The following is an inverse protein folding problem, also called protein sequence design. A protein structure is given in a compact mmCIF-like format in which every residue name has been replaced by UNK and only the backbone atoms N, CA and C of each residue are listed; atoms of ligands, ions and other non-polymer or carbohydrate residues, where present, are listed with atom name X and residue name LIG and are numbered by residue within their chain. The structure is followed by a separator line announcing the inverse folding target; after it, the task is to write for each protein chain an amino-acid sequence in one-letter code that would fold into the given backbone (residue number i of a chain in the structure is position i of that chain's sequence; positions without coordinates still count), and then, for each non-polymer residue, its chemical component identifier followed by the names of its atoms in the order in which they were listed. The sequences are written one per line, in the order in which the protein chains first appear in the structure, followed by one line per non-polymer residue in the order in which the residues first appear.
data_IF_718606874402
#
_entry.id   IF_718606874402
#
_cell.length_a   1.000
_cell.length_b   1.000
_cell.length_c   1.000
_cell.angle_alpha   90.00
_cell.angle_beta   90.00
_cell.angle_gamma   90.00
#
_symmetry.space_group_name_H-M   'P 1'
#
loop_
_entity.id
_entity.type
_entity.pdbx_description
1 polymer ?
#
# COMPACT_ATOMS: atom_id res chain seq x y z
N UNK A 1 10.97 -15.23 15.29
CA UNK A 1 10.91 -14.37 14.48
C UNK A 1 10.92 -13.41 14.54
N UNK A 2 11.31 -12.01 14.20
CA UNK A 2 11.47 -10.77 14.07
C UNK A 2 10.14 -9.86 13.63
N UNK A 3 9.73 -9.51 14.49
CA UNK A 3 8.73 -8.17 14.61
C UNK A 3 8.95 -6.75 14.45
N UNK A 4 8.43 -6.07 13.58
CA UNK A 4 8.94 -4.70 13.54
C UNK A 4 7.85 -3.91 13.89
N UNK A 5 7.70 -2.31 13.96
CA UNK A 5 6.57 -1.59 14.53
C UNK A 5 7.18 -0.29 13.25
N UNK A 6 6.13 0.54 13.41
CA UNK A 6 6.36 1.84 12.86
C UNK A 6 7.18 2.95 13.62
N UNK A 7 6.66 2.97 14.73
CA UNK A 7 7.02 3.56 15.76
C UNK A 7 9.10 3.12 16.56
N UNK A 8 9.55 1.96 16.10
CA UNK A 8 10.66 2.02 16.37
C UNK A 8 11.91 1.65 14.98
N UNK A 9 11.15 2.04 13.91
CA UNK A 9 12.06 1.95 12.96
C UNK A 9 11.96 3.61 12.35
N UNK A 10 13.10 3.82 11.92
CA UNK A 10 13.42 5.20 11.21
C UNK A 10 13.08 4.88 9.56
N UNK A 11 11.81 5.88 9.37
CA UNK A 11 11.07 6.08 7.82
C UNK A 11 12.12 6.18 6.90
N UNK A 12 12.38 5.21 5.50
CA UNK A 12 13.58 5.71 5.01
C UNK A 12 13.39 6.99 4.37
N UNK A 13 14.53 8.16 4.25
CA UNK A 13 14.22 9.03 3.88
C UNK A 13 14.26 9.37 2.01
N UNK A 14 14.67 8.06 1.45
CA UNK A 14 14.66 8.32 0.05
C UNK A 14 12.88 8.12 -0.69
N UNK A 15 12.12 7.52 0.39
CA UNK A 15 10.86 7.45 -0.16
C UNK A 15 10.10 8.93 0.54
N UNK A 16 10.26 9.20 1.52
CA UNK A 16 9.61 10.54 1.58
C UNK A 16 9.82 11.77 0.93
N UNK A 17 10.95 11.81 0.04
CA UNK A 17 11.62 12.72 -0.57
C UNK A 17 10.33 12.90 -2.05
N UNK A 18 9.96 11.62 -2.21
CA UNK A 18 9.55 11.27 -3.75
C UNK A 18 7.94 11.11 -3.37
N UNK A 19 7.35 11.03 -2.35
CA UNK A 19 5.68 10.41 -2.12
C UNK A 19 5.56 11.37 -1.10
N UNK A 20 5.70 12.03 -0.76
CA UNK A 20 5.17 12.95 0.35
C UNK A 20 3.90 13.33 0.77
N UNK A 21 3.14 13.81 -0.65
CA UNK A 21 1.66 13.78 -0.77
C UNK A 21 1.07 12.75 -0.92
N UNK A 22 0.81 11.66 -1.54
CA UNK A 22 0.27 10.34 -1.91
C UNK A 22 1.01 9.17 -1.10
N UNK A 23 1.15 9.32 0.03
CA UNK A 23 2.18 8.40 0.89
C UNK A 23 1.73 8.05 1.83
N UNK A 24 1.79 6.40 2.75
CA UNK A 24 1.03 6.61 4.22
C UNK A 24 1.48 4.73 4.50
N UNK A 25 1.48 4.86 5.48
CA UNK A 25 1.75 3.51 6.58
C UNK A 25 0.05 2.63 5.72
N UNK A 26 0.68 1.58 5.78
CA UNK A 26 -0.64 0.60 5.35
C UNK A 26 -0.21 -0.81 6.14
N UNK A 27 -0.96 -1.68 5.68
CA UNK A 27 -1.10 -3.04 6.26
C UNK A 27 -1.28 -4.05 7.40
N UNK A 28 -1.08 -4.69 7.95
CA UNK A 28 -0.94 -5.17 9.13
C UNK A 28 -0.45 -4.47 10.32
N UNK A 29 0.80 -3.69 9.90
CA UNK A 29 1.64 -3.45 11.40
C UNK A 29 0.73 -2.15 11.66
N UNK A 30 -0.65 -1.19 11.02
CA UNK A 30 -1.17 -0.27 11.14
C UNK A 30 -2.36 -0.83 12.17
N UNK A 31 -2.46 -1.72 12.12
CA UNK A 31 -4.09 -2.44 12.88
C UNK A 31 -3.45 -3.46 14.41
N UNK A 32 -2.31 -4.17 13.95
CA UNK A 32 -1.74 -4.70 15.09
C UNK A 32 -0.59 -4.05 15.94
N UNK A 33 -0.17 -3.04 15.28
CA UNK A 33 0.60 -1.94 16.39
C UNK A 33 2.27 -3.01 15.65
N UNK A 34 3.02 -4.27 15.85
CA UNK A 34 3.63 -4.71 14.97
C UNK A 34 3.51 -5.67 13.74
N UNK A 35 4.20 -6.15 12.93
CA UNK A 35 4.01 -6.98 11.96
C UNK A 35 5.21 -7.38 10.97
N UNK A 36 5.30 -9.21 10.87
CA UNK A 36 6.67 -9.44 9.93
C UNK A 36 7.17 -8.14 8.60
N UNK A 37 6.53 -7.49 8.81
CA UNK A 37 6.79 -6.61 7.89
C UNK A 37 6.47 -5.34 8.02
N UNK A 38 6.65 -4.03 7.25
CA UNK A 38 6.11 -2.47 7.35
C UNK A 38 5.66 -2.07 6.04
N UNK A 39 4.50 -1.85 5.82
CA UNK A 39 4.03 -1.50 4.95
C UNK A 39 4.34 -0.22 4.35
N UNK A 40 4.40 0.10 3.36
CA UNK A 40 4.19 1.45 2.73
C UNK A 40 3.72 1.80 1.62
N UNK A 41 2.88 2.20 1.37
CA UNK A 41 1.64 2.65 -0.21
C UNK A 41 2.32 4.27 -0.94
N UNK A 42 1.98 3.92 -1.63
CA UNK A 42 2.66 5.12 -2.64
C UNK A 42 1.66 5.63 -3.84
N UNK A 43 1.41 6.13 -4.04
CA UNK A 43 1.39 6.68 -5.94
C UNK A 43 1.98 7.02 -6.78
N UNK A 44 2.66 7.13 -7.46
CA UNK A 44 3.59 7.35 -8.33
C UNK A 44 2.91 7.31 -9.99
N UNK A 45 2.96 8.47 -11.09
CA UNK A 45 2.18 8.02 -12.40
C UNK A 45 3.58 7.90 -13.19
N UNK A 46 2.96 7.10 -13.76
CA UNK A 46 4.39 6.53 -15.01
C UNK A 46 4.73 7.25 -15.62
N UNK A 47 5.27 8.33 -15.99
CA UNK A 47 6.16 9.29 -16.11
C UNK A 47 6.95 9.64 -15.09
N UNK A 48 6.71 9.90 -13.70
CA UNK A 48 7.40 10.07 -12.86
C UNK A 48 8.36 8.43 -12.85
N UNK A 49 7.82 7.34 -12.81
CA UNK A 49 8.55 6.31 -12.94
C UNK A 49 9.78 5.95 -13.35
N UNK A 50 9.79 6.90 -14.49
CA UNK A 50 11.51 6.69 -15.24
C UNK A 50 12.35 7.59 -14.49
N UNK A 51 12.40 8.54 -13.27
CA UNK A 51 13.08 8.84 -12.43
C UNK A 51 13.13 8.34 -11.08
N UNK A 52 11.62 7.58 -10.16
CA UNK A 52 11.61 7.19 -9.20
C UNK A 52 12.04 5.45 -9.26
N UNK A 53 11.72 4.75 -10.46
CA UNK A 53 12.35 3.31 -10.30
C UNK A 53 13.92 2.92 -10.32
N UNK A 54 14.26 4.06 -11.03
CA UNK A 54 16.04 3.80 -10.76
C UNK A 54 16.79 4.25 -9.52
N UNK A 55 16.07 5.43 -8.77
CA UNK A 55 16.31 6.41 -7.46
C UNK A 55 16.03 4.80 -6.43
N UNK A 56 14.98 4.43 -6.32
CA UNK A 56 15.17 2.89 -5.52
C UNK A 56 16.01 2.05 -5.58
N UNK A 57 16.39 1.92 -6.84
CA UNK A 57 17.68 0.30 -6.48
C UNK A 57 18.76 1.00 -6.57
N UNK A 58 19.02 2.66 -6.87
CA UNK A 58 20.22 2.96 -6.35
C UNK A 58 20.45 3.25 -4.69
N UNK A 59 19.09 3.40 -4.13
CA UNK A 59 19.35 3.37 -2.71
C UNK A 59 18.94 1.88 -2.25
N UNK A 60 19.13 0.82 -2.69
CA UNK A 60 19.09 -0.61 -2.03
C UNK A 60 17.75 -1.01 -1.78
N UNK A 61 16.77 -0.54 -2.35
CA UNK A 61 15.55 -1.44 -2.56
C UNK A 61 15.61 -2.69 -3.56
N UNK A 62 15.13 -3.35 -3.29
CA UNK A 62 15.05 -4.60 -4.56
C UNK A 62 13.71 -5.00 -4.86
N UNK A 63 13.56 -4.49 -6.35
CA UNK A 63 12.50 -4.95 -6.92
C UNK A 63 11.91 -6.64 -6.65
N UNK A 64 10.23 -6.77 -6.57
CA UNK A 64 9.80 -7.91 -6.03
C UNK A 64 8.99 -8.33 -6.71
N UNK A 65 9.06 -7.57 -8.23
CA UNK A 65 7.68 -7.66 -9.56
C UNK A 65 6.25 -7.28 -9.07
N UNK A 66 5.34 -7.35 -10.10
CA UNK A 66 4.33 -6.30 -9.74
C UNK A 66 3.49 -8.15 -9.43
N UNK A 67 2.36 -7.04 -8.20
CA UNK A 67 1.95 -8.05 -7.49
C UNK A 67 0.27 -7.91 -7.69
N UNK A 68 -0.75 -8.56 -7.37
CA UNK A 68 -2.31 -8.53 -7.53
C UNK A 68 -2.13 -8.33 -6.05
N UNK A 69 -3.52 -7.50 -5.92
CA UNK A 69 -3.59 -7.10 -4.24
C UNK A 69 -4.44 -8.43 -3.82
N UNK A 70 -5.30 -7.85 -2.76
CA UNK A 70 -6.58 -8.99 -2.17
C UNK A 70 -7.32 -8.99 -3.08
N UNK A 71 -7.58 -8.54 -4.13
CA UNK A 71 -8.28 -9.20 -4.54
C UNK A 71 -8.59 -10.61 -5.20
N UNK A 72 -9.22 -11.51 -4.94
CA UNK A 72 -9.03 -12.51 -5.81
C UNK A 72 -9.12 -12.67 -7.17
N UNK A 73 -8.39 -13.77 -8.03
CA UNK A 73 -8.76 -13.80 -9.47
C UNK A 73 -9.91 -14.41 -9.92
N UNK A 74 -11.10 -14.86 -9.14
CA UNK A 74 -12.34 -14.89 -9.74
C UNK A 74 -13.11 -12.99 -10.03
N UNK A 75 -12.52 -12.38 -9.06
CA UNK A 75 -12.89 -10.80 -8.76
C UNK A 75 -12.16 -10.20 -10.13
N UNK A 76 -13.01 -9.63 -11.09
CA UNK A 76 -12.57 -8.70 -12.34
C UNK A 76 -12.09 -7.69 -12.14
N UNK A 77 -12.29 -6.85 -10.81
CA UNK A 77 -11.82 -5.58 -9.98
C UNK A 77 -9.89 -5.94 -9.70
N UNK A 78 -9.22 -6.86 -9.60
CA UNK A 78 -8.04 -6.77 -9.16
C UNK A 78 -7.44 -5.83 -9.44
N UNK A 79 -6.51 -5.29 -8.49
CA UNK A 79 -5.82 -4.24 -8.18
C UNK A 79 -4.30 -4.87 -8.74
N UNK A 80 -3.63 -4.38 -8.78
CA UNK A 80 -2.49 -4.87 -8.62
C UNK A 80 -1.34 -3.69 -9.06
N UNK A 81 0.12 -4.03 -8.46
CA UNK A 81 0.64 -2.45 -8.07
C UNK A 81 2.60 -3.61 -7.86
N UNK A 82 3.78 -2.65 -7.93
CA UNK A 82 5.14 -2.92 -8.16
C UNK A 82 5.24 -3.33 -6.74
N UNK A 83 5.93 -3.93 -6.65
CA UNK A 83 6.62 -4.31 -4.76
C UNK A 83 8.13 -3.67 -5.01
N UNK A 84 8.21 -3.24 -3.97
CA UNK A 84 9.89 -3.00 -3.79
C UNK A 84 10.14 -3.84 -2.06
N UNK A 85 11.71 -3.71 -1.80
CA UNK A 85 11.71 -4.29 -0.53
C UNK A 85 12.71 -3.91 -0.10
N UNK A 86 13.20 -3.19 1.28
CA UNK A 86 14.12 -3.23 1.84
C UNK A 86 14.37 -3.18 3.45
N UNK A 87 14.83 -4.50 3.70
CA UNK A 87 14.90 -5.26 4.92
C UNK A 87 13.88 -4.70 5.81
N UNK A 88 13.05 -4.16 7.10
CA UNK A 88 11.59 -4.70 6.89
C UNK A 88 10.48 -4.06 6.61
N UNK A 89 11.08 -3.29 5.64
CA UNK A 89 9.97 -2.38 4.43
C UNK A 89 9.78 -3.14 3.19
N UNK A 90 8.16 -2.96 3.16
CA UNK A 90 7.94 -3.48 2.11
C UNK A 90 7.02 -2.05 1.11
N UNK A 91 7.95 -1.93 0.15
CA UNK A 91 7.08 -0.62 -0.53
C UNK A 91 5.98 -0.94 -2.17
N UNK A 92 4.64 -0.93 -1.26
CA UNK A 92 3.68 -0.55 -2.50
C UNK A 92 3.29 0.51 -3.24
N UNK A 93 3.52 0.05 -4.48
CA UNK A 93 3.55 1.28 -5.25
C UNK A 93 2.72 1.28 -6.52
N UNK A 94 1.84 2.20 -6.11
CA UNK A 94 0.67 2.30 -7.71
C UNK A 94 0.47 2.83 -8.72
N UNK A 95 0.08 2.80 -9.57
CA UNK A 95 0.24 4.04 -10.91
C UNK A 95 -1.19 4.24 -10.98
N UNK A 96 -1.74 3.68 -10.56
CA UNK A 96 -3.61 4.27 -10.77
C UNK A 96 -3.56 5.10 -9.22
N UNK A 97 -4.28 6.29 -9.18
CA UNK A 97 -4.65 7.20 -7.84
C UNK A 97 -6.13 6.73 -7.49
N UNK A 98 -6.81 6.23 -8.45
CA UNK A 98 -7.87 5.36 -7.78
C UNK A 98 -7.83 3.82 -6.61
N UNK A 99 -6.73 3.42 -7.43
CA UNK A 99 -6.39 2.26 -6.53
C UNK A 99 -5.92 2.36 -5.59
N UNK A 100 -5.11 3.38 -5.16
CA UNK A 100 -4.16 3.54 -3.88
C UNK A 100 -5.49 4.45 -3.27
N UNK A 101 -6.41 5.22 -3.54
CA UNK A 101 -7.46 5.77 -2.32
C UNK A 101 -8.07 4.81 -2.26
N UNK A 102 -8.40 3.69 -3.17
CA UNK A 102 -9.41 2.34 -2.72
C UNK A 102 -9.01 1.60 -1.41
N UNK A 103 -7.15 1.36 -1.30
CA UNK A 103 -6.55 0.65 -0.77
C UNK A 103 -6.13 1.38 0.43
N UNK A 104 -6.33 2.34 0.54
CA UNK A 104 -6.07 3.71 1.59
C UNK A 104 -7.63 3.52 2.26
N UNK A 105 -8.20 3.52 1.91
CA UNK A 105 -9.58 3.53 2.54
C UNK A 105 -10.07 2.47 3.25
N UNK A 106 -9.42 0.97 1.86
CA UNK A 106 -9.56 -0.11 3.62
C UNK A 106 -9.04 -0.70 3.84
N UNK A 107 -7.54 0.22 3.95
CA UNK A 107 -6.92 0.11 5.27
C UNK A 107 -7.67 0.64 6.27
N UNK A 108 -7.98 2.30 5.86
CA UNK A 108 -8.55 2.75 7.54
C UNK A 108 -9.81 2.21 7.91
N UNK A 109 -10.72 1.30 7.02
CA UNK A 109 -11.92 0.93 7.94
C UNK A 109 -11.15 -0.53 8.31
N UNK A 110 -10.04 -1.11 8.34
CA UNK A 110 -9.48 -2.20 8.85
C UNK A 110 -9.13 -1.99 10.07
N UNK A 111 -8.95 -0.72 10.23
CA UNK A 111 -8.11 0.07 11.81
C UNK A 111 -9.21 0.38 12.21
N UNK A 112 -10.25 1.46 11.64
CA UNK A 112 -11.10 1.66 12.57
C UNK A 112 -12.10 0.35 13.03
N UNK A 113 -12.41 -0.85 12.55
CA UNK A 113 -12.90 -1.87 13.45
C UNK A 113 -11.92 -2.69 13.96
N UNK A 114 -10.82 -2.41 14.51
CA UNK A 114 -9.22 -3.12 14.37
C UNK A 114 -10.05 -4.92 14.41
N UNK A 115 -9.39 -5.01 12.98
CA UNK A 115 -9.38 -6.02 12.20
C UNK A 115 -8.12 -6.79 12.62
N UNK A 116 -8.13 -7.38 13.17
CA UNK A 116 -6.55 -8.16 13.72
C UNK A 116 -6.49 -9.67 13.02
N UNK A 117 -7.14 -10.18 12.55
CA UNK A 117 -7.16 -11.10 11.44
C UNK A 117 -6.73 -10.74 10.28
N UNK A 118 -5.85 -11.45 9.78
CA UNK A 118 -6.11 -11.11 8.29
C UNK A 118 -7.06 -11.47 7.15
N UNK A 119 -7.58 -12.46 7.22
CA UNK A 119 -8.37 -13.10 6.45
C UNK A 119 -10.27 -12.24 6.67
N UNK A 120 -10.59 -11.34 7.88
CA UNK A 120 -11.54 -10.39 7.88
C UNK A 120 -10.67 -9.05 7.16
N UNK A 121 -9.47 -8.80 7.35
CA UNK A 121 -9.05 -7.62 6.18
C UNK A 121 -9.03 -8.41 4.89
N UNK A 122 -8.72 -9.22 4.49
CA UNK A 122 -9.12 -9.55 3.47
C UNK A 122 -10.46 -9.54 2.86
N UNK A 123 -11.08 -10.14 3.50
CA UNK A 123 -13.03 -9.80 2.88
C UNK A 123 -13.02 -8.08 2.76
N UNK A 124 -11.91 -7.14 3.74
CA UNK A 124 -12.81 -5.49 3.22
C UNK A 124 -11.99 -5.19 2.20
N UNK A 125 -10.73 -6.22 2.04
CA UNK A 125 -10.34 -5.44 0.66
C UNK A 125 -11.36 -5.97 -0.53
N UNK A 126 -11.56 -7.22 -0.82
CA UNK A 126 -12.24 -7.38 -1.84
C UNK A 126 -13.40 -6.41 -1.63
N UNK A 127 -14.13 -6.36 -0.79
CA UNK A 127 -15.19 -5.82 -1.11
C UNK A 127 -15.28 -4.72 -1.55
N UNK A 128 -14.16 -3.09 -1.09
CA UNK A 128 -13.74 -2.27 -1.75
C UNK A 128 -13.27 -2.50 -3.53
N UNK A 129 -12.81 -3.84 -3.39
CA UNK A 129 -12.24 -4.05 -4.94
C UNK A 129 -13.61 -4.44 -5.99
N UNK A 130 -14.57 -5.01 -5.32
CA UNK A 130 -16.01 -5.33 -6.26
C UNK A 130 -16.52 -4.05 -6.43
N UNK A 131 -16.52 -2.66 -5.92
CA UNK A 131 -17.32 -1.71 -5.96
C UNK A 131 -15.78 -0.24 -6.64
N UNK A 132 -15.02 -0.80 -6.51
CA UNK A 132 -13.90 0.06 -7.21
C UNK A 132 -14.33 0.48 -8.68
N UNK A 133 -14.18 1.36 -9.12
CA UNK A 133 -14.73 2.08 -10.71
C UNK A 133 -16.38 2.74 -10.52
N UNK A 134 -16.74 2.59 -9.60
CA UNK A 134 -17.72 3.35 -9.52
C UNK A 134 -18.31 4.55 -8.02
N UNK A 135 -19.27 4.70 -7.13
CA UNK A 135 -19.50 5.52 -6.59
C UNK A 135 -18.03 6.32 -5.62
N UNK A 136 -17.52 5.74 -5.56
CA UNK A 136 -16.28 5.72 -3.99
C UNK A 136 -15.85 6.57 -4.68
N UNK A 137 -15.63 6.58 -6.22
CA UNK A 137 -14.42 7.14 -7.42
C UNK A 137 -15.11 8.74 -6.65
N UNK A 138 -16.11 9.09 -7.31
CA UNK A 138 -16.70 10.02 -7.44
C UNK A 138 -16.60 11.15 -5.99
N UNK A 139 -16.17 10.67 -5.20
CA UNK A 139 -15.64 11.32 -3.66
C UNK A 139 -14.65 12.20 -3.39
N UNK A 140 -14.20 13.61 -3.07
CA UNK A 140 -13.50 14.14 -3.31
C UNK A 140 -12.23 13.35 -2.03
N UNK A 141 -10.95 13.07 -2.69
CA UNK A 141 -10.09 12.21 -2.41
C UNK A 141 -9.52 13.25 -1.37
N UNK A 142 -9.37 12.69 0.26
CA UNK A 142 -8.66 13.19 0.93
C UNK A 142 -7.91 11.96 2.45
N UNK A 143 -7.13 11.48 1.38
CA UNK A 143 -6.28 10.83 1.56
C UNK A 143 -5.10 10.78 2.54
N UNK A 144 -5.01 11.58 2.87
CA UNK A 144 -3.90 12.55 3.82
C UNK A 144 -4.00 11.72 5.57
#
# INVERSE_FOLDING_TARGET
MSTYSFKEETFPPEIMEHFFTYFRKFGSATVNKRGNDLDIMAFCSRSSMITVWPHLLDTGWEYQGTQDGYCSPDNPQNVSFINFRKGPWNFILFNDVSEYKMYAKANDLCRALNLTKKSDRITVFNHFGSIHSTDWMEEPCDDR
#
